data_IF_810073507110
#
_entry.id   IF_810073507110
#
_cell.length_a   1.000
_cell.length_b   1.000
_cell.length_c   1.000
_cell.angle_alpha   90.00
_cell.angle_beta   90.00
_cell.angle_gamma   90.00
#
_symmetry.space_group_name_H-M   'P 1'
#
loop_
_entity.id
_entity.type
_entity.pdbx_description
1 polymer ?
#
# COMPACT_ATOMS: atom_id res chain seq x y z
N UNK A 1 -31.09 -0.04 -25.74
CA UNK A 1 -29.88 0.95 -25.36
C UNK A 1 -29.11 0.02 -24.17
N UNK A 2 -28.40 -0.80 -24.51
CA UNK A 2 -28.16 -2.05 -23.10
C UNK A 2 -26.68 -2.26 -23.92
N UNK A 3 -26.42 -1.76 -24.86
CA UNK A 3 -24.97 -2.40 -25.48
C UNK A 3 -24.09 -1.12 -25.35
N UNK A 4 -24.05 0.05 -25.36
CA UNK A 4 -23.14 0.95 -24.40
C UNK A 4 -22.79 1.20 -23.27
N UNK A 5 -23.54 1.01 -21.80
CA UNK A 5 -23.24 0.44 -20.99
C UNK A 5 -22.67 -1.08 -20.57
N UNK A 6 -22.98 -1.92 -21.36
CA UNK A 6 -22.32 -3.13 -21.02
C UNK A 6 -20.65 -2.71 -21.86
N UNK A 7 -20.54 -2.18 -22.72
CA UNK A 7 -19.23 -2.16 -23.07
C UNK A 7 -18.38 -0.85 -21.98
N UNK A 8 -19.05 -0.23 -21.63
CA UNK A 8 -18.74 0.83 -20.36
C UNK A 8 -18.38 -0.27 -19.14
N UNK A 9 -19.52 -1.20 -18.71
CA UNK A 9 -19.05 -1.85 -17.41
C UNK A 9 -17.74 -2.39 -17.57
N UNK A 10 -17.53 -3.24 -18.68
CA UNK A 10 -16.30 -4.12 -18.91
C UNK A 10 -15.01 -3.39 -19.27
N UNK A 11 -15.19 -2.25 -19.38
CA UNK A 11 -13.99 -1.20 -19.34
C UNK A 11 -13.46 -0.89 -17.97
N UNK A 12 -14.37 -0.48 -17.18
CA UNK A 12 -14.42 -0.16 -15.97
C UNK A 12 -13.63 -1.09 -14.80
N UNK A 13 -14.29 -2.54 -15.51
CA UNK A 13 -13.85 -4.30 -14.58
C UNK A 13 -12.94 -4.10 -14.73
N UNK A 14 -12.49 -4.22 -16.07
CA UNK A 14 -11.20 -4.59 -16.75
C UNK A 14 -10.18 -3.84 -15.91
N UNK A 15 -10.26 -2.45 -15.62
CA UNK A 15 -8.94 -1.01 -15.24
C UNK A 15 -9.27 -1.82 -14.00
N UNK A 16 -9.57 -1.96 -13.12
CA UNK A 16 -10.09 -2.14 -11.66
C UNK A 16 -9.25 -3.40 -11.65
N UNK A 17 -9.31 -4.58 -12.37
CA UNK A 17 -9.12 -6.02 -12.07
C UNK A 17 -7.42 -5.56 -12.59
N UNK A 18 -6.90 -4.89 -12.88
CA UNK A 18 -5.52 -4.85 -13.49
C UNK A 18 -4.71 -3.98 -12.66
N UNK A 19 -5.24 -2.93 -12.20
CA UNK A 19 -4.72 -2.20 -11.01
C UNK A 19 -4.95 -3.06 -10.01
N UNK A 20 -5.40 -3.78 -9.78
CA UNK A 20 -5.28 -4.60 -8.47
C UNK A 20 -4.47 -6.25 -8.73
N UNK A 21 -4.38 -6.45 -9.88
CA UNK A 21 -3.13 -7.23 -10.35
C UNK A 21 -1.76 -6.71 -10.56
N UNK A 22 -1.94 -5.40 -10.76
CA UNK A 22 -0.53 -4.60 -10.65
C UNK A 22 -0.03 -4.20 -9.65
N UNK A 23 -0.75 -4.03 -7.96
CA UNK A 23 -0.62 -3.66 -7.05
C UNK A 23 -0.12 -4.91 -6.42
N UNK A 24 -0.54 -5.81 -6.60
CA UNK A 24 -0.08 -7.50 -6.42
C UNK A 24 1.52 -7.51 -6.65
N UNK A 25 1.65 -7.44 -7.83
CA UNK A 25 2.94 -7.70 -8.29
C UNK A 25 4.08 -6.71 -8.05
N UNK A 26 3.77 -5.02 -7.65
CA UNK A 26 4.22 -4.29 -7.12
C UNK A 26 4.47 -4.39 -6.26
N UNK A 27 3.69 -4.99 -4.74
CA UNK A 27 3.71 -5.39 -3.48
C UNK A 27 4.59 -6.28 -3.16
N UNK A 28 4.84 -8.00 -4.06
CA UNK A 28 5.47 -8.66 -3.84
C UNK A 28 6.91 -8.21 -4.51
N UNK A 29 7.28 -7.19 -5.65
CA UNK A 29 8.29 -6.30 -5.95
C UNK A 29 9.19 -5.51 -5.31
N UNK A 30 8.55 -5.12 -3.97
CA UNK A 30 9.27 -4.15 -2.95
C UNK A 30 9.79 -4.72 -1.87
N UNK A 31 10.48 -3.85 -0.98
CA UNK A 31 11.08 -4.57 0.24
C UNK A 31 10.02 -4.18 1.17
N UNK A 32 9.91 -5.45 1.61
CA UNK A 32 10.68 -6.59 2.67
C UNK A 32 11.09 -7.73 2.18
N UNK A 33 10.26 -8.12 0.79
CA UNK A 33 10.52 -9.21 -0.12
C UNK A 33 11.47 -9.03 -0.75
N UNK A 34 12.24 -10.14 -0.62
CA UNK A 34 13.71 -10.07 -1.52
C UNK A 34 13.64 -11.76 -1.94
N UNK A 35 14.05 -11.95 -3.60
CA UNK A 35 15.01 -13.04 -3.76
C UNK A 35 15.72 -13.52 -3.37
N UNK A 36 16.22 -14.83 -2.97
CA UNK A 36 17.32 -14.64 -2.21
C UNK A 36 17.76 -16.00 -3.27
N UNK A 37 19.21 -16.03 -3.82
CA UNK A 37 19.63 -16.90 -4.43
C UNK A 37 21.44 -17.61 -3.27
N UNK A 38 21.13 -18.64 -3.10
CA UNK A 38 22.56 -19.12 -2.72
C UNK A 38 23.59 -19.53 -3.58
N UNK A 39 24.61 -18.85 -3.68
CA UNK A 39 25.03 -19.07 -5.00
C UNK A 39 26.78 -20.05 -4.80
N UNK A 40 26.85 -20.47 -3.56
CA UNK A 40 28.06 -21.35 -2.66
C UNK A 40 27.45 -22.32 -1.27
N UNK A 41 26.97 -23.23 -1.88
CA UNK A 41 26.32 -24.68 -1.07
C UNK A 41 27.21 -25.10 0.07
N UNK A 42 28.48 -24.63 -0.09
CA UNK A 42 29.20 -25.26 1.14
C UNK A 42 29.68 -23.85 1.65
N UNK A 43 29.56 -23.10 1.99
CA UNK A 43 29.50 -22.00 2.94
C UNK A 43 28.70 -22.32 4.01
N UNK A 44 29.06 -21.55 5.34
CA UNK A 44 28.71 -21.71 6.94
C UNK A 44 27.59 -21.17 6.68
N UNK A 45 26.93 -20.27 6.10
CA UNK A 45 25.99 -19.37 5.88
C UNK A 45 24.58 -20.11 5.88
N UNK A 46 24.29 -20.75 7.31
CA UNK A 46 22.88 -21.17 7.33
C UNK A 46 21.80 -20.40 6.42
N UNK A 47 20.90 -21.20 5.75
CA UNK A 47 19.89 -21.07 4.94
C UNK A 47 18.65 -20.46 5.66
N UNK A 48 18.65 -20.26 7.61
CA UNK A 48 18.07 -19.37 7.87
C UNK A 48 18.17 -17.93 8.32
N UNK A 49 19.96 -17.70 8.06
CA UNK A 49 20.01 -16.13 8.05
C UNK A 49 19.71 -15.69 6.62
N UNK A 50 19.82 -16.72 5.35
CA UNK A 50 19.64 -15.83 4.12
C UNK A 50 18.06 -15.54 3.96
N UNK A 51 16.76 -16.58 4.60
CA UNK A 51 15.58 -16.21 4.86
C UNK A 51 15.01 -15.07 5.94
N UNK A 52 16.01 -15.13 6.70
CA UNK A 52 15.82 -14.12 7.87
C UNK A 52 16.79 -13.31 8.16
N UNK A 53 17.07 -12.01 7.24
CA UNK A 53 18.18 -11.00 7.68
C UNK A 53 17.90 -10.43 8.63
N UNK A 54 18.87 -9.87 9.85
CA UNK A 54 18.48 -9.01 10.51
C UNK A 54 18.16 -7.33 10.75
N UNK A 55 17.30 -7.19 11.12
CA UNK A 55 16.82 -5.52 10.75
C UNK A 55 17.52 -4.49 10.51
N UNK A 56 17.73 -3.57 9.66
CA UNK A 56 18.71 -2.33 9.37
C UNK A 56 18.61 -1.16 10.89
N UNK A 57 17.27 -1.75 11.04
CA UNK A 57 16.99 -0.40 12.22
C UNK A 57 15.41 -0.61 12.01
N UNK A 58 14.76 0.36 13.70
CA UNK A 58 13.43 0.17 14.08
C UNK A 58 13.48 1.77 13.33
N UNK A 59 11.98 1.99 12.56
CA UNK A 59 11.17 3.39 12.76
C UNK A 59 10.55 3.81 13.54
N UNK A 60 10.01 4.44 13.73
CA UNK A 60 9.67 4.90 14.98
C UNK A 60 8.92 6.21 14.52
N UNK A 61 7.01 6.08 14.15
CA UNK A 61 6.35 7.09 13.68
C UNK A 61 5.62 7.68 14.81
N UNK A 62 5.84 9.19 14.96
CA UNK A 62 4.56 9.87 16.35
C UNK A 62 3.73 11.13 15.22
N UNK A 63 2.68 10.13 15.20
CA UNK A 63 1.46 11.27 14.89
C UNK A 63 1.52 12.75 16.01
N UNK A 64 1.55 13.66 15.37
CA UNK A 64 1.21 14.44 16.86
C UNK A 64 -0.27 15.95 15.72
N UNK A 65 -0.36 16.14 15.20
CA UNK A 65 -0.93 16.74 14.96
C UNK A 65 -1.47 17.29 13.62
N UNK A 66 -2.59 17.71 12.62
CA UNK A 66 -2.66 18.05 11.37
C UNK A 66 -3.61 19.19 11.39
N UNK A 67 -2.72 20.73 10.87
CA UNK A 67 -3.12 21.56 10.35
C UNK A 67 -3.28 22.34 9.62
N UNK A 68 -4.79 23.12 8.86
CA UNK A 68 -5.19 23.91 8.42
C UNK A 68 -5.75 22.52 6.81
N UNK A 69 -6.64 21.91 6.99
CA UNK A 69 -6.49 20.71 6.60
C UNK A 69 -7.74 21.16 5.25
N UNK A 70 -7.13 20.70 4.40
CA UNK A 70 -8.21 21.09 3.12
C UNK A 70 -9.47 20.61 3.42
N UNK A 71 -10.44 20.80 3.46
CA UNK A 71 -11.79 20.62 3.85
C UNK A 71 -12.19 20.23 2.71
N UNK A 72 -12.18 18.56 2.09
CA UNK A 72 -12.32 17.99 0.35
C UNK A 72 -13.90 17.41 0.41
N UNK A 73 -14.67 17.26 1.19
CA UNK A 73 -15.81 17.49 1.41
C UNK A 73 -16.36 18.28 0.86
N UNK A 74 -18.07 18.41 0.21
CA UNK A 74 -18.64 19.85 -0.11
C UNK A 74 -19.86 19.19 0.37
N UNK A 75 -20.60 19.23 1.57
CA UNK A 75 -21.74 19.25 2.47
C UNK A 75 -22.57 20.53 1.31
N UNK A 76 -23.61 19.79 0.96
CA UNK A 76 -24.72 20.87 -0.02
C UNK A 76 -25.54 22.02 1.17
N UNK A 77 -25.09 21.41 2.43
CA UNK A 77 -25.55 22.43 3.31
C UNK A 77 -24.79 22.78 4.69
N UNK A 78 -23.92 23.43 4.11
CA UNK A 78 -23.45 24.64 5.05
C UNK A 78 -22.41 24.31 6.08
N UNK A 79 -21.32 23.31 6.11
CA UNK A 79 -20.47 22.73 7.28
C UNK A 79 -19.32 22.19 6.46
N UNK A 80 -18.35 22.96 6.61
CA UNK A 80 -17.22 22.20 5.95
C UNK A 80 -16.47 21.60 6.97
N UNK A 81 -17.22 20.27 7.54
CA UNK A 81 -16.43 19.24 8.27
C UNK A 81 -15.79 18.66 7.30
N UNK A 82 -14.16 18.23 7.36
CA UNK A 82 -13.65 16.57 6.97
C UNK A 82 -13.48 16.08 8.17
N UNK A 83 -13.62 15.09 8.26
CA UNK A 83 -13.10 14.05 9.38
C UNK A 83 -11.44 13.53 9.18
N UNK A 84 -10.32 13.75 9.25
CA UNK A 84 -9.40 13.59 8.99
C UNK A 84 -8.49 12.63 9.92
N UNK A 85 -7.87 11.27 8.81
CA UNK A 85 -7.44 10.69 9.39
C UNK A 85 -5.92 10.56 8.19
N UNK A 86 -4.97 9.75 8.89
CA UNK A 86 -3.49 9.80 8.08
C UNK A 86 -3.39 7.96 8.13
N UNK A 87 -2.66 7.86 6.57
CA UNK A 87 -2.35 6.43 6.45
C UNK A 87 -0.61 6.79 6.31
N UNK A 88 -0.02 5.33 6.45
CA UNK A 88 0.68 5.46 6.60
C UNK A 88 1.84 4.39 6.13
N UNK A 89 2.29 4.32 4.63
CA UNK A 89 2.50 3.34 4.41
C UNK A 89 4.33 2.99 4.14
N UNK A 90 4.93 2.00 4.84
CA UNK A 90 6.49 1.62 5.07
C UNK A 90 6.75 0.43 4.28
N UNK A 91 6.92 0.11 3.32
CA UNK A 91 6.78 -1.17 2.36
C UNK A 91 6.13 -2.08 2.28
N UNK A 92 5.21 -2.74 2.73
CA UNK A 92 4.24 -3.91 2.68
C UNK A 92 3.08 -3.62 3.71
N UNK A 93 3.89 -2.32 4.62
CA UNK A 93 2.89 -2.71 6.04
C UNK A 93 2.17 -0.81 6.22
N UNK A 94 0.89 -1.11 6.41
CA UNK A 94 -0.26 -0.06 6.12
C UNK A 94 -0.61 0.39 7.72
N UNK A 95 -0.61 1.71 7.97
CA UNK A 95 -1.55 1.88 9.21
C UNK A 95 -1.87 3.20 8.90
N UNK A 96 -3.15 2.93 9.58
CA UNK A 96 -3.97 4.28 10.19
C UNK A 96 -4.30 4.42 11.29
N UNK A 97 -4.64 5.97 11.08
CA UNK A 97 -5.11 6.84 12.41
C UNK A 97 -6.43 6.29 12.41
N UNK A 98 -6.87 6.52 13.97
CA UNK A 98 -8.57 6.62 14.10
C UNK A 98 -8.52 8.21 13.28
N UNK A 99 -9.73 7.79 12.86
CA UNK A 99 -11.05 9.12 12.85
C UNK A 99 -11.76 9.55 13.73
#
# INVERSE_FOLDING_TARGET
FTGVADVADWKVIKNVLFSVLMKQINDMMTIPSRMIVDLLPDDEVGEADLKFPEPLGVLRVLLKSGENLRAADISITGHRTSDPYVEIDLGQDRWKSKV
#
